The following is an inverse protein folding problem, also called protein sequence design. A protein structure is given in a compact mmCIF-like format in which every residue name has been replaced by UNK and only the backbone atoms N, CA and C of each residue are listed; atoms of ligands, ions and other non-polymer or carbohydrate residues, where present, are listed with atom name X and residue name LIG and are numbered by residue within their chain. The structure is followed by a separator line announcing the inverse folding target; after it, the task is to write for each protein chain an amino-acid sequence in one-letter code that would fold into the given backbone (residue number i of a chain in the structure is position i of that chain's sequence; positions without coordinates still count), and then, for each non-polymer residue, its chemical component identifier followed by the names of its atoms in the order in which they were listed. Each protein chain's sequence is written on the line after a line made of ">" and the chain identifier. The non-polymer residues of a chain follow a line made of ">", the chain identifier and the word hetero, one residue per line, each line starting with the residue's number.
data_IF_989750112273
#
_entry.id   IF_989750112273
#
_cell.length_a   1.000
_cell.length_b   1.000
_cell.length_c   1.000
_cell.angle_alpha   90.00
_cell.angle_beta   90.00
_cell.angle_gamma   90.00
#
_symmetry.space_group_name_H-M   'P 1'
#
loop_
_entity.id
_entity.type
_entity.pdbx_description
1 polymer ?
#
# COMPACT_ATOMS: atom_id res chain seq x y z
N UNK A 1 -22.93 22.63 -12.69
CA UNK A 1 -23.56 21.96 -13.64
C UNK A 1 -21.96 21.80 -14.60
N UNK A 2 -21.50 22.40 -15.37
CA UNK A 2 -20.48 22.99 -16.33
C UNK A 2 -19.17 22.02 -16.05
N UNK A 3 -18.96 22.11 -14.87
CA UNK A 3 -17.42 21.62 -13.97
C UNK A 3 -17.82 19.81 -14.14
N UNK A 4 -18.60 19.70 -13.56
CA UNK A 4 -19.30 18.44 -13.35
C UNK A 4 -19.75 17.57 -14.70
N UNK A 5 -19.61 18.22 -16.08
CA UNK A 5 -19.97 17.34 -17.13
C UNK A 5 -18.53 17.63 -17.79
N UNK A 6 -17.36 18.37 -17.44
CA UNK A 6 -15.93 18.32 -17.92
C UNK A 6 -15.34 17.06 -17.38
N UNK A 7 -15.38 16.83 -16.26
CA UNK A 7 -14.72 15.74 -15.70
C UNK A 7 -15.70 14.61 -16.17
N UNK A 8 -17.13 13.98 -16.86
CA UNK A 8 -17.52 13.08 -16.87
C UNK A 8 -17.08 13.03 -18.10
N UNK A 9 -16.98 13.97 -19.38
CA UNK A 9 -16.66 13.96 -20.47
C UNK A 9 -14.84 13.05 -20.39
N UNK A 10 -14.16 13.99 -19.65
CA UNK A 10 -12.57 13.28 -19.45
C UNK A 10 -12.90 12.09 -19.01
N UNK A 11 -13.79 10.81 -17.73
CA UNK A 11 -13.27 9.41 -18.01
C UNK A 11 -13.97 9.04 -19.02
N UNK A 12 -15.06 9.97 -20.00
CA UNK A 12 -15.59 8.83 -21.11
C UNK A 12 -14.89 8.00 -22.03
N UNK A 13 -13.80 9.13 -22.55
CA UNK A 13 -12.88 9.30 -23.63
C UNK A 13 -11.76 7.98 -23.53
N UNK A 14 -11.65 7.35 -22.70
CA UNK A 14 -10.48 6.35 -22.58
C UNK A 14 -10.92 4.94 -23.28
N UNK A 15 -11.84 4.90 -24.45
CA UNK A 15 -12.08 3.23 -24.86
C UNK A 15 -11.06 2.60 -26.06
N UNK A 16 -10.09 3.45 -26.22
CA UNK A 16 -9.38 3.11 -27.16
C UNK A 16 -7.61 3.34 -26.76
N UNK A 17 -7.11 2.92 -25.58
CA UNK A 17 -5.79 3.19 -25.48
C UNK A 17 -5.04 1.87 -24.52
N UNK A 18 -4.48 1.08 -25.83
CA UNK A 18 -3.05 0.85 -25.67
C UNK A 18 -2.37 1.62 -24.34
N UNK A 19 -2.38 1.21 -23.34
CA UNK A 19 -1.72 2.43 -22.18
C UNK A 19 -0.15 1.76 -22.12
N UNK A 20 0.36 2.32 -23.15
CA UNK A 20 2.17 2.77 -23.27
C UNK A 20 2.84 3.08 -21.50
N UNK A 21 2.17 3.82 -20.79
CA UNK A 21 2.35 4.26 -19.80
C UNK A 21 1.03 4.14 -18.78
N UNK A 22 1.16 3.67 -17.75
CA UNK A 22 -0.13 4.65 -16.64
C UNK A 22 0.54 4.52 -15.17
N UNK A 23 0.10 5.34 -14.46
CA UNK A 23 0.14 5.25 -13.12
C UNK A 23 -0.65 5.85 -12.13
N UNK A 24 -1.27 5.31 -11.20
CA UNK A 24 -1.79 5.43 -9.97
C UNK A 24 -1.17 5.51 -8.47
N UNK A 25 -2.04 6.28 -7.39
CA UNK A 25 -2.15 6.34 -5.95
C UNK A 25 -2.92 5.44 -5.28
N UNK A 26 -2.84 5.38 -4.42
CA UNK A 26 -3.52 4.31 -3.28
C UNK A 26 -3.07 4.82 -2.27
N UNK A 27 -4.10 5.27 -1.32
CA UNK A 27 -4.39 5.09 0.13
C UNK A 27 -5.23 4.13 0.80
N UNK A 28 -4.72 3.46 2.37
CA UNK A 28 -5.97 2.83 2.74
C UNK A 28 -5.37 2.63 3.98
N UNK A 29 -5.97 1.36 4.65
CA UNK A 29 -4.94 1.13 6.14
C UNK A 29 -4.41 -0.23 6.17
N UNK A 30 -3.40 -0.73 6.29
CA UNK A 30 -3.03 -2.12 6.39
C UNK A 30 -3.92 -2.92 6.97
N UNK A 31 -3.88 -4.53 6.87
CA UNK A 31 -4.40 -5.39 6.98
C UNK A 31 -4.35 -5.83 9.00
N UNK A 32 -2.97 -5.89 8.81
CA UNK A 32 -2.85 -6.22 10.22
C UNK A 32 -2.13 -4.73 10.53
N UNK A 33 -2.14 -5.25 11.84
CA UNK A 33 -1.60 -4.27 13.19
C UNK A 33 -0.63 -4.72 13.79
N UNK A 34 0.67 -4.19 14.25
CA UNK A 34 1.68 -4.87 15.42
C UNK A 34 1.23 -5.38 16.86
N UNK A 35 1.74 -6.36 16.84
CA UNK A 35 1.17 -6.97 18.09
C UNK A 35 1.48 -6.70 19.10
N UNK A 36 1.63 -7.24 20.38
CA UNK A 36 2.21 -7.40 21.56
C UNK A 36 3.55 -7.77 21.54
N UNK A 37 4.39 -7.14 22.19
CA UNK A 37 5.62 -8.06 22.44
C UNK A 37 6.37 -7.39 23.58
N UNK A 38 6.98 -8.80 24.59
CA UNK A 38 7.48 -8.28 25.59
C UNK A 38 8.81 -8.90 25.43
N UNK A 39 9.86 -7.88 25.88
CA UNK A 39 11.33 -8.53 26.34
C UNK A 39 11.83 -8.31 27.62
N UNK A 40 12.41 -8.97 28.57
CA UNK A 40 12.78 -8.65 29.74
C UNK A 40 14.11 -9.32 29.78
N UNK A 41 15.11 -8.65 30.02
CA UNK A 41 16.56 -9.16 30.63
C UNK A 41 16.50 -8.77 32.34
N UNK A 42 17.08 -9.58 33.15
CA UNK A 42 17.00 -9.24 34.64
C UNK A 42 16.04 -8.81 34.73
N UNK A 43 15.84 -7.85 35.72
CA UNK A 43 15.04 -6.93 36.19
C UNK A 43 14.15 -5.56 35.63
N UNK A 44 14.41 -5.59 34.43
CA UNK A 44 14.43 -4.56 33.37
C UNK A 44 13.43 -5.30 31.94
N UNK A 45 12.03 -4.81 32.08
CA UNK A 45 11.14 -4.90 30.77
C UNK A 45 11.01 -4.12 30.01
N UNK A 46 10.67 -4.29 29.02
CA UNK A 46 10.30 -3.68 27.52
C UNK A 46 9.15 -4.53 27.38
N UNK A 47 7.93 -3.41 27.44
CA UNK A 47 6.74 -3.99 26.69
C UNK A 47 6.31 -3.37 25.40
N UNK A 48 6.17 -3.91 24.21
CA UNK A 48 5.25 -3.19 23.36
C UNK A 48 3.96 -3.34 23.08
N UNK A 49 3.47 -2.42 23.23
CA UNK A 49 1.86 -2.60 23.12
C UNK A 49 1.46 -3.13 22.32
N UNK A 50 0.08 -3.62 21.59
CA UNK A 50 -0.69 -3.82 20.74
C UNK A 50 -1.07 -2.00 19.95
N UNK A 51 -0.80 -2.01 18.51
CA UNK A 51 -0.96 -1.18 18.18
C UNK A 51 -3.00 -0.66 18.57
N UNK A 52 -3.20 0.59 18.58
CA UNK A 52 -4.72 0.72 18.81
C UNK A 52 -5.55 0.58 17.13
N UNK A 53 -5.03 0.96 16.35
CA UNK A 53 -5.60 1.26 15.00
C UNK A 53 -4.18 0.52 14.17
N UNK A 54 -4.98 -0.01 13.11
CA UNK A 54 -4.07 -0.59 12.07
C UNK A 54 -3.08 0.82 11.07
N UNK A 55 -2.02 0.64 11.07
CA UNK A 55 -1.33 1.76 10.30
C UNK A 55 -2.00 2.17 9.12
N UNK A 56 -2.12 3.65 8.51
CA UNK A 56 -2.72 3.91 7.75
C UNK A 56 -1.48 3.74 6.47
N UNK A 57 -1.86 3.96 5.10
CA UNK A 57 -0.77 3.40 4.41
C UNK A 57 -1.10 4.52 3.05
N UNK A 58 -0.13 5.00 2.72
CA UNK A 58 -0.29 5.55 1.03
C UNK A 58 0.94 5.28 -0.05
N UNK A 59 0.78 5.00 -0.96
CA UNK A 59 1.70 4.49 -2.04
C UNK A 59 1.19 4.99 -3.40
N UNK A 60 2.23 4.73 -4.24
CA UNK A 60 1.76 4.98 -5.74
C UNK A 60 1.98 3.66 -6.42
N UNK A 61 1.51 3.35 -7.76
CA UNK A 61 2.36 2.46 -8.65
C UNK A 61 2.20 3.38 -10.31
N UNK A 62 2.96 2.76 -10.80
CA UNK A 62 3.32 2.94 -12.06
C UNK A 62 3.46 1.89 -13.20
N UNK A 63 3.30 2.08 -14.35
CA UNK A 63 3.78 0.74 -15.31
C UNK A 63 4.06 1.83 -16.77
N UNK A 64 5.32 0.95 -17.42
CA UNK A 64 5.39 1.16 -18.59
C UNK A 64 5.43 -0.16 -19.83
N UNK A 65 5.03 -0.10 -20.81
CA UNK A 65 4.83 -1.15 -21.89
C UNK A 65 5.40 -0.88 -22.96
N UNK A 66 6.68 -1.72 -22.86
CA UNK A 66 8.01 -1.99 -23.81
C UNK A 66 7.76 -2.84 -24.78
N UNK A 67 7.00 -2.57 -25.95
CA UNK A 67 6.97 -3.19 -27.00
C UNK A 67 7.00 -4.96 -26.43
N UNK A 68 5.99 -5.52 -25.97
CA UNK A 68 6.20 -6.77 -25.26
C UNK A 68 6.91 -6.89 -24.03
N UNK A 69 7.14 -6.04 -23.49
CA UNK A 69 7.43 -6.36 -22.15
C UNK A 69 6.96 -4.78 -21.30
N UNK A 70 6.27 -5.43 -20.17
CA UNK A 70 5.58 -4.23 -18.36
C UNK A 70 6.34 -4.26 -17.65
N UNK A 71 6.94 -3.36 -17.77
CA UNK A 71 7.26 -2.83 -16.31
C UNK A 71 6.47 -2.42 -15.77
N UNK A 72 6.28 -2.56 -14.26
CA UNK A 72 5.38 -2.17 -13.01
C UNK A 72 6.80 -1.87 -11.59
N UNK A 73 5.67 -0.94 -11.12
CA UNK A 73 6.65 -0.46 -10.10
C UNK A 73 5.56 0.52 -8.74
N UNK A 74 5.45 -0.61 -8.28
CA UNK A 74 4.87 -0.28 -6.68
C UNK A 74 5.84 0.19 -5.84
N UNK A 75 5.37 1.58 -5.11
CA UNK A 75 5.71 1.81 -3.38
C UNK A 75 4.76 2.25 -2.99
N UNK A 76 4.82 1.91 -1.50
CA UNK A 76 3.56 2.05 -0.72
C UNK A 76 4.80 1.75 0.86
N UNK A 77 4.20 3.64 1.50
CA UNK A 77 3.87 4.09 2.70
C UNK A 77 3.28 3.95 3.63
N UNK A 78 3.43 2.83 5.14
CA UNK A 78 2.66 2.44 6.21
C UNK A 78 3.08 3.28 6.96
N UNK A 79 2.69 3.70 7.89
CA UNK A 79 3.14 4.31 9.20
C UNK A 79 1.78 4.44 10.75
N UNK A 80 1.85 4.07 11.57
CA UNK A 80 1.09 4.55 12.78
C UNK A 80 2.01 4.08 14.12
N UNK A 81 1.55 4.55 15.14
CA UNK A 81 1.87 5.12 16.44
C UNK A 81 2.23 3.79 16.95
N UNK A 82 3.29 3.13 18.08
CA UNK A 82 2.97 2.16 18.32
C UNK A 82 3.97 2.29 20.00
N UNK A 83 3.47 1.80 20.98
CA UNK A 83 3.06 2.07 22.42
C UNK A 83 4.11 1.15 22.86
N UNK A 84 5.16 1.78 23.72
CA UNK A 84 5.94 1.04 24.52
C UNK A 84 5.79 1.51 26.00
N UNK A 85 6.03 0.44 26.85
CA UNK A 85 6.64 0.60 28.79
C UNK A 85 7.79 -0.19 28.52
N UNK A 86 8.33 0.46 29.76
CA UNK A 86 9.44 -0.06 30.37
C UNK A 86 9.33 -0.11 31.89
N UNK A 87 9.16 -1.27 32.10
CA UNK A 87 9.36 -1.39 33.64
C UNK A 87 10.75 -1.88 33.96
N UNK A 88 11.14 -1.18 35.59
CA UNK A 88 11.99 -1.57 36.50
C UNK A 88 11.94 -1.35 37.94
N UNK A 89 12.61 -2.03 38.55
CA UNK A 89 12.36 -2.18 40.02
C UNK A 89 12.55 -0.40 40.75
N UNK A 90 12.79 0.57 40.05
CA UNK A 90 12.94 1.93 40.83
C UNK A 90 11.82 2.49 40.10
N UNK A 91 11.55 2.54 38.57
CA UNK A 91 10.89 3.16 38.14
C UNK A 91 10.84 3.11 37.15
N UNK A 92 9.05 2.62 36.60
CA UNK A 92 8.26 2.62 35.23
C UNK A 92 8.45 3.41 34.60
N UNK A 93 8.33 3.71 33.18
CA UNK A 93 8.32 4.67 32.12
C UNK A 93 7.39 4.26 30.95
N UNK A 94 6.17 5.00 30.93
CA UNK A 94 5.06 4.29 29.71
C UNK A 94 3.65 4.54 30.27
N UNK A 95 2.65 4.88 29.18
CA UNK A 95 3.36 4.32 27.83
C UNK A 95 3.96 5.53 27.13
N UNK A 96 4.47 5.16 26.34
CA UNK A 96 5.09 5.93 25.46
C UNK A 96 4.69 5.90 23.65
N UNK A 97 4.49 6.55 23.09
CA UNK A 97 4.08 6.48 21.59
C UNK A 97 5.36 6.67 20.79
N UNK A 98 6.02 6.12 20.00
CA UNK A 98 7.30 5.47 19.18
C UNK A 98 6.48 6.28 17.64
N UNK A 99 6.85 6.46 17.07
CA UNK A 99 6.52 6.40 15.53
C UNK A 99 7.19 5.32 14.50
N UNK A 100 6.15 4.48 14.26
CA UNK A 100 6.35 3.29 13.16
C UNK A 100 5.84 3.50 11.45
N UNK A 101 7.01 2.62 11.45
CA UNK A 101 6.78 3.27 9.88
C UNK A 101 7.30 2.02 8.43
N UNK A 102 6.65 2.13 7.68
CA UNK A 102 7.27 0.66 6.90
C UNK A 102 7.13 1.19 5.54
N UNK A 103 8.25 0.65 4.65
CA UNK A 103 8.62 1.15 3.18
C UNK A 103 8.24 -0.26 2.60
N UNK A 104 7.27 -0.03 1.70
CA UNK A 104 7.34 -1.60 0.32
C UNK A 104 7.44 -0.88 -0.78
N UNK A 105 8.10 -2.11 -1.48
CA UNK A 105 8.17 -1.51 -2.90
C UNK A 105 8.34 -2.85 -3.30
N UNK A 106 7.58 -3.04 -4.82
CA UNK A 106 7.44 -4.19 -5.73
C UNK A 106 7.51 -3.81 -7.09
N UNK A 107 8.64 -4.43 -7.72
CA UNK A 107 8.99 -4.24 -8.96
C UNK A 107 8.82 -5.50 -10.22
N UNK A 108 7.89 -5.74 -10.93
CA UNK A 108 7.49 -6.79 -11.74
C UNK A 108 7.53 -6.60 -13.30
N UNK A 109 8.45 -7.47 -14.01
CA UNK A 109 8.39 -7.20 -15.31
C UNK A 109 7.88 -8.66 -15.74
N UNK A 110 6.67 -8.01 -16.57
CA UNK A 110 5.90 -8.83 -17.37
C UNK A 110 6.21 -8.90 -18.91
N UNK A 111 6.50 -9.90 -19.22
CA UNK A 111 6.34 -10.20 -21.03
C UNK A 111 5.07 -10.98 -21.32
N UNK A 112 4.55 -9.29 -22.46
CA UNK A 112 3.85 -10.08 -23.31
C UNK A 112 4.01 -11.28 -24.54
N UNK A 113 3.60 -12.71 -23.73
CA UNK A 113 3.97 -13.34 -24.68
C UNK A 113 2.62 -14.08 -25.49
N UNK A 114 1.37 -13.62 -25.44
CA UNK A 114 0.18 -14.15 -26.46
C UNK A 114 -1.24 -13.06 -25.63
N UNK A 115 -1.65 -12.25 -26.74
CA UNK A 115 -3.10 -11.50 -26.48
C UNK A 115 -4.29 -13.13 -26.73
N UNK A 116 -4.59 -13.77 -25.76
CA UNK A 116 -5.58 -14.50 -26.06
C UNK A 116 -6.85 -14.30 -25.70
N UNK A 117 -7.21 -12.76 -26.73
CA UNK A 117 -8.60 -13.07 -27.13
C UNK A 117 -9.65 -14.10 -26.98
N UNK A 118 -10.44 -13.82 -25.71
CA UNK A 118 -10.87 -14.90 -24.90
C UNK A 118 -12.51 -14.85 -26.57
N UNK A 119 -12.55 -15.81 -28.01
CA UNK A 119 -13.42 -15.35 -28.90
C UNK A 119 -15.10 -15.42 -28.23
N UNK A 120 -15.32 -15.85 -27.04
CA UNK A 120 -16.10 -16.33 -27.10
C UNK A 120 -17.82 -15.05 -26.38
N UNK A 121 -17.15 -13.92 -26.28
CA UNK A 121 -17.95 -12.39 -25.23
C UNK A 121 -18.64 -11.86 -26.29
N UNK A 122 -17.46 -11.99 -27.69
CA UNK A 122 -18.04 -10.61 -29.12
C UNK A 122 -19.27 -10.81 -30.03
N UNK A 123 -19.61 -12.27 -29.67
CA UNK A 123 -20.81 -12.66 -30.65
C UNK A 123 -22.42 -12.69 -29.95
N UNK A 124 -22.86 -12.10 -28.77
CA UNK A 124 -23.90 -11.65 -28.46
C UNK A 124 -24.54 -10.34 -28.39
N UNK A 125 -23.73 -9.53 -28.53
CA UNK A 125 -24.59 -8.25 -28.69
C UNK A 125 -24.65 -7.74 -30.14
#
# INVERSE_FOLDING_TARGET
>A
MKKLLVVSTLMILHSSAFALVGFGVQGGTDLNKLGAYNYTEGLVSVNALEMVSNPGNFGGYAFVDLFGYEIEAEVDLGGGLYEFTFENPVNDLGPIEFPWLRLSTVITLKKNIMDISIPFLAKLL
#
